data_IF_385714418125
#
_entry.id   IF_385714418125
#
_cell.length_a   1.000
_cell.length_b   1.000
_cell.length_c   1.000
_cell.angle_alpha   90.00
_cell.angle_beta   90.00
_cell.angle_gamma   90.00
#
_symmetry.space_group_name_H-M   'P 1'
#
loop_
_entity.id
_entity.type
_entity.pdbx_description
1 polymer ?
#
# COMPACT_ATOMS: atom_id res chain seq x y z
N UNK A 1 -1.38 18.55 9.36
CA UNK A 1 -1.00 17.48 9.85
C UNK A 1 -2.25 16.77 10.91
N UNK A 2 -3.01 16.00 10.48
CA UNK A 2 -3.63 15.12 11.19
C UNK A 2 -3.79 13.72 11.72
N UNK A 3 -3.81 13.67 13.10
CA UNK A 3 -3.35 12.34 13.40
C UNK A 3 -4.37 11.86 13.57
N UNK A 4 -4.75 10.30 12.60
CA UNK A 4 -5.74 9.53 12.65
C UNK A 4 -5.63 8.41 13.94
N UNK A 5 -4.74 8.03 13.87
CA UNK A 5 -4.84 6.62 14.70
C UNK A 5 -3.09 6.38 15.20
N UNK A 6 -3.16 5.72 16.79
CA UNK A 6 -1.65 5.52 17.00
C UNK A 6 -1.91 3.62 17.21
N UNK A 7 -1.08 3.29 16.57
CA UNK A 7 -0.66 1.68 16.97
C UNK A 7 0.34 1.61 18.10
N UNK A 8 -0.19 1.01 19.22
CA UNK A 8 0.34 0.87 20.45
C UNK A 8 1.94 -0.06 20.10
N UNK A 9 3.26 0.67 20.56
CA UNK A 9 4.51 -0.65 20.67
C UNK A 9 4.35 -1.14 22.03
N UNK A 10 5.56 -2.22 22.16
CA UNK A 10 6.99 -2.11 22.05
C UNK A 10 6.95 -2.91 20.33
N UNK A 11 6.45 -3.70 19.92
CA UNK A 11 6.26 -4.92 19.10
C UNK A 11 5.65 -4.18 17.85
N UNK A 12 6.15 -5.29 16.82
CA UNK A 12 5.84 -4.57 15.19
C UNK A 12 4.43 -5.36 15.30
N UNK A 13 2.63 -4.77 15.09
CA UNK A 13 1.06 -5.26 14.73
C UNK A 13 1.65 -6.68 13.60
N UNK A 14 1.58 -8.10 13.86
CA UNK A 14 0.91 -9.23 13.18
C UNK A 14 0.23 -8.88 11.85
N UNK A 15 1.17 -9.41 10.78
CA UNK A 15 0.29 -9.06 9.35
C UNK A 15 -0.75 -8.76 9.14
N UNK A 16 -1.92 -9.34 9.30
CA UNK A 16 -2.95 -8.65 9.55
C UNK A 16 -4.12 -7.93 10.53
N UNK A 17 -3.03 -7.41 11.17
CA UNK A 17 -3.47 -6.81 12.63
C UNK A 17 -4.08 -4.92 11.91
N UNK A 18 -3.29 -5.18 11.16
CA UNK A 18 -3.24 -3.22 10.61
C UNK A 18 -4.97 -2.85 10.17
N UNK A 19 -5.38 -3.93 9.64
CA UNK A 19 -6.49 -3.72 8.69
C UNK A 19 -7.64 -3.22 10.11
N UNK A 20 -7.69 -3.24 10.57
CA UNK A 20 -8.80 -3.13 11.93
C UNK A 20 -8.68 -1.28 12.70
N UNK A 21 -7.15 -1.41 12.38
CA UNK A 21 -6.87 -0.02 12.94
C UNK A 21 -7.47 1.25 11.60
N UNK A 22 -7.06 0.64 10.51
CA UNK A 22 -7.68 1.46 9.51
C UNK A 22 -9.11 1.87 8.98
N UNK A 23 -9.61 0.40 9.07
CA UNK A 23 -11.34 0.75 8.74
C UNK A 23 -11.95 1.94 9.65
N UNK A 24 -11.67 2.77 10.44
CA UNK A 24 -12.33 4.26 10.80
C UNK A 24 -11.58 5.21 9.66
N UNK A 25 -10.76 5.20 10.00
CA UNK A 25 -10.66 6.24 8.76
C UNK A 25 -10.89 5.90 7.30
N UNK A 26 -10.94 4.62 6.67
CA UNK A 26 -11.51 4.43 5.70
C UNK A 26 -12.75 4.55 5.65
N UNK A 27 -13.93 4.32 6.75
CA UNK A 27 -14.78 4.61 6.21
C UNK A 27 -15.62 6.10 6.50
N UNK A 28 -15.09 6.62 7.20
CA UNK A 28 -14.94 8.39 6.71
C UNK A 28 -14.35 8.95 5.90
N UNK A 29 -13.28 8.34 5.14
CA UNK A 29 -13.03 8.60 3.66
C UNK A 29 -13.86 8.10 2.11
N UNK A 30 -14.42 7.14 2.61
CA UNK A 30 -15.77 6.60 1.91
C UNK A 30 -17.00 7.52 2.13
N UNK A 31 -17.42 8.08 2.96
CA UNK A 31 -18.67 9.10 2.94
C UNK A 31 -17.91 10.38 2.60
N UNK A 32 -16.64 11.05 3.18
CA UNK A 32 -16.01 12.01 2.05
C UNK A 32 -16.02 12.14 0.76
N UNK A 33 -15.58 10.62 -0.02
CA UNK A 33 -15.57 10.78 -1.39
C UNK A 33 -16.87 11.15 -2.32
N UNK A 34 -17.53 10.49 -1.74
CA UNK A 34 -19.32 9.88 -2.39
C UNK A 34 -20.44 10.15 -1.81
N UNK A 35 -21.41 11.00 -1.25
CA UNK A 35 -21.79 12.26 -1.84
C UNK A 35 -20.51 13.32 -1.67
N UNK A 36 -19.60 13.34 -0.56
CA UNK A 36 -19.00 13.93 0.45
C UNK A 36 -19.79 14.71 1.52
N UNK A 37 -19.05 15.28 2.60
CA UNK A 37 -19.85 15.68 3.80
C UNK A 37 -20.28 17.39 3.30
N UNK A 38 -21.38 17.57 3.54
CA UNK A 38 -22.17 19.30 3.77
C UNK A 38 -21.79 19.64 5.07
N UNK A 39 -21.00 20.87 5.26
CA UNK A 39 -20.76 21.54 6.33
C UNK A 39 -21.54 23.00 6.21
N UNK A 40 -22.73 22.99 7.37
CA UNK A 40 -23.28 24.29 7.36
C UNK A 40 -22.82 25.99 7.04
N UNK A 41 -21.23 25.50 7.64
CA UNK A 41 -20.65 26.82 7.55
C UNK A 41 -19.35 26.12 7.65
N UNK A 42 -18.48 26.97 7.25
CA UNK A 42 -17.18 27.55 6.64
C UNK A 42 -16.26 28.84 6.95
N UNK A 43 -15.71 29.26 7.59
CA UNK A 43 -15.06 30.52 7.73
C UNK A 43 -15.20 31.13 6.53
N UNK A 44 -14.94 30.78 5.33
CA UNK A 44 -14.89 31.78 4.39
C UNK A 44 -16.01 31.62 3.48
N UNK A 45 -17.25 30.51 3.92
CA UNK A 45 -18.58 30.24 3.55
C UNK A 45 -19.39 29.53 4.40
N UNK A 46 -20.50 30.96 4.44
CA UNK A 46 -21.30 31.10 6.01
C UNK A 46 -22.54 30.39 5.10
N UNK A 47 -22.81 30.23 4.08
CA UNK A 47 -23.82 29.75 4.05
C UNK A 47 -24.09 28.11 3.70
N UNK A 48 -22.48 27.70 3.94
CA UNK A 48 -22.14 26.06 3.86
C UNK A 48 -21.59 25.84 2.53
N UNK A 49 -21.13 24.61 2.55
CA UNK A 49 -20.20 24.11 1.22
C UNK A 49 -19.99 22.52 1.49
N UNK A 50 -20.62 21.77 0.27
CA UNK A 50 -19.83 20.25 0.43
C UNK A 50 -18.41 19.99 0.01
N UNK A 51 -17.78 19.20 1.05
CA UNK A 51 -16.47 18.96 1.00
C UNK A 51 -16.48 17.37 0.45
N UNK A 52 -14.95 16.78 -0.07
CA UNK A 52 -14.93 16.05 -0.38
C UNK A 52 -13.35 15.71 -0.43
N UNK A 53 -13.09 14.28 0.26
CA UNK A 53 -11.19 14.07 0.61
C UNK A 53 -11.23 13.17 -0.13
N UNK A 54 -9.85 12.57 -1.14
CA UNK A 54 -9.80 11.73 -1.37
C UNK A 54 -8.67 11.48 -0.89
N UNK A 55 -8.15 10.17 -0.62
CA UNK A 55 -6.37 9.67 -0.55
C UNK A 55 -6.04 9.33 -1.45
N UNK A 56 -4.50 10.11 -1.97
CA UNK A 56 -4.51 10.31 -3.16
C UNK A 56 -2.89 9.43 -3.01
N UNK A 57 -2.03 9.32 -1.99
CA UNK A 57 -1.15 8.74 -1.99
C UNK A 57 -0.68 7.59 -0.23
N UNK A 58 -0.81 7.16 -0.24
CA UNK A 58 0.43 6.14 0.72
C UNK A 58 1.63 6.50 1.03
N UNK A 59 2.65 7.03 1.62
CA UNK A 59 3.72 7.10 1.63
C UNK A 59 4.19 6.62 3.31
N UNK A 60 5.24 5.54 3.05
CA UNK A 60 5.81 4.60 4.05
C UNK A 60 7.01 4.11 3.83
N UNK A 61 7.74 3.78 4.77
CA UNK A 61 9.21 2.67 4.56
C UNK A 61 8.68 1.70 3.36
N UNK A 62 9.28 0.63 3.34
CA UNK A 62 8.85 -0.54 2.76
C UNK A 62 8.20 -1.77 3.28
N UNK A 63 8.45 -2.13 4.40
CA UNK A 63 7.90 -2.98 5.27
C UNK A 63 6.03 -2.43 5.52
N UNK A 64 6.30 -1.31 5.96
CA UNK A 64 4.87 -0.54 6.29
C UNK A 64 4.06 -0.61 4.98
N UNK A 65 4.72 -0.04 3.95
CA UNK A 65 4.31 0.01 2.77
C UNK A 65 3.24 -1.34 2.13
N UNK A 66 4.10 -2.76 2.46
CA UNK A 66 3.92 -3.78 2.42
C UNK A 66 2.84 -4.40 3.17
N UNK A 67 2.21 -4.00 4.28
CA UNK A 67 1.62 -4.26 5.28
C UNK A 67 0.51 -3.82 4.89
N UNK A 68 0.25 -2.22 5.20
CA UNK A 68 -0.94 -1.66 4.64
C UNK A 68 -1.20 -1.82 3.38
N UNK A 69 -0.54 -2.01 2.33
CA UNK A 69 -1.24 -2.28 1.19
C UNK A 69 -1.51 -3.60 0.59
N UNK A 70 -1.09 -4.67 1.65
CA UNK A 70 -1.22 -5.77 1.36
C UNK A 70 -0.24 -6.75 0.47
N UNK A 71 0.47 -6.29 0.16
CA UNK A 71 1.46 -7.00 -0.93
C UNK A 71 2.37 -7.51 0.10
N UNK A 72 3.49 -8.16 -0.70
CA UNK A 72 4.80 -9.08 0.13
C UNK A 72 5.59 -8.60 0.28
N UNK A 73 6.77 -9.04 1.32
CA UNK A 73 7.71 -8.79 1.89
C UNK A 73 8.57 -8.45 0.67
N UNK A 74 9.59 -7.80 0.79
CA UNK A 74 11.08 -7.70 -0.22
C UNK A 74 11.37 -8.90 0.01
N UNK A 75 11.39 -9.87 0.59
CA UNK A 75 12.03 -11.26 0.58
C UNK A 75 11.23 -12.39 -0.11
N UNK A 76 9.86 -12.00 -0.36
CA UNK A 76 9.15 -12.98 -0.90
C UNK A 76 9.38 -12.88 -2.51
N UNK A 77 9.23 -14.05 -3.61
CA UNK A 77 9.53 -14.08 -4.72
C UNK A 77 8.83 -13.11 -5.47
N UNK A 78 7.63 -12.45 -5.32
CA UNK A 78 6.78 -11.45 -6.08
C UNK A 78 7.47 -10.38 -4.82
N UNK A 79 8.30 -9.53 -5.20
CA UNK A 79 8.23 -8.70 -4.09
C UNK A 79 8.35 -6.97 -4.58
N UNK A 80 7.85 -6.80 -5.87
CA UNK A 80 7.39 -5.74 -6.30
C UNK A 80 5.68 -5.33 -6.52
N UNK A 81 5.48 -4.22 -5.76
CA UNK A 81 3.71 -3.81 -5.69
C UNK A 81 3.82 -3.53 -7.20
N UNK A 82 4.63 -3.24 -8.37
CA UNK A 82 4.15 -2.14 -9.37
C UNK A 82 4.33 -3.41 -10.56
N UNK A 83 4.79 -4.55 -10.59
CA UNK A 83 5.00 -5.31 -11.65
C UNK A 83 5.01 -6.88 -11.15
N UNK A 84 5.04 -7.46 -11.78
CA UNK A 84 5.09 -9.27 -11.80
C UNK A 84 6.44 -9.72 -11.87
N UNK A 85 7.45 -9.01 -11.74
CA UNK A 85 8.73 -9.54 -11.43
C UNK A 85 9.21 -10.45 -9.97
N UNK A 86 9.96 -11.60 -10.91
CA UNK A 86 10.45 -12.40 -10.13
C UNK A 86 11.71 -12.73 -9.67
N UNK A 87 12.07 -13.03 -8.28
CA UNK A 87 13.48 -12.80 -7.69
C UNK A 87 14.35 -13.40 -8.88
N UNK A 88 13.80 -15.16 -8.59
CA UNK A 88 15.18 -16.15 -9.51
C UNK A 88 14.61 -16.06 -10.43
N UNK A 89 13.79 -15.40 -11.62
CA UNK A 89 13.94 -15.20 -12.90
C UNK A 89 14.67 -13.99 -13.32
N UNK A 90 14.21 -12.54 -13.08
CA UNK A 90 14.49 -11.48 -13.10
C UNK A 90 15.62 -10.92 -12.38
N UNK A 91 15.94 -11.46 -11.27
CA UNK A 91 17.17 -10.84 -10.10
C UNK A 91 17.06 -9.61 -10.11
N UNK A 92 17.70 -9.04 -9.26
CA UNK A 92 17.99 -7.13 -9.11
C UNK A 92 18.24 -6.56 -10.11
N UNK A 93 19.41 -7.00 -11.03
CA UNK A 93 19.94 -6.17 -11.99
C UNK A 93 20.00 -6.67 -13.26
N UNK A 94 19.22 -7.72 -13.78
CA UNK A 94 18.71 -8.48 -14.83
C UNK A 94 17.49 -7.66 -15.52
N UNK A 95 17.82 -6.91 -17.06
CA UNK A 95 17.09 -6.64 -17.80
C UNK A 95 15.97 -5.61 -17.71
N UNK A 96 16.07 -4.51 -19.24
CA UNK A 96 15.32 -3.23 -18.82
C UNK A 96 14.41 -3.31 -18.20
N UNK A 97 13.98 -2.65 -17.53
CA UNK A 97 12.94 -2.15 -16.74
C UNK A 97 11.12 -1.80 -17.35
N UNK A 98 11.28 -1.33 -18.22
CA UNK A 98 10.73 -1.57 -19.78
C UNK A 98 9.83 -3.13 -20.06
N UNK A 99 10.60 -4.13 -19.71
CA UNK A 99 9.82 -5.15 -20.32
C UNK A 99 8.63 -6.07 -18.93
N UNK A 100 9.04 -5.26 -17.85
CA UNK A 100 8.30 -5.89 -17.11
C UNK A 100 6.73 -5.55 -16.83
N UNK A 101 5.43 -7.07 -17.09
CA UNK A 101 4.58 -6.48 -16.48
C UNK A 101 4.17 -5.79 -15.52
N UNK A 102 3.21 -4.90 -15.44
CA UNK A 102 2.84 -3.79 -14.85
C UNK A 102 1.62 -4.64 -14.22
N UNK A 103 1.52 -4.49 -12.55
CA UNK A 103 0.02 -4.84 -12.29
C UNK A 103 -1.01 -3.71 -12.19
N UNK A 104 -1.99 -4.32 -12.52
CA UNK A 104 -3.58 -3.65 -12.77
C UNK A 104 -3.95 -3.23 -11.55
N UNK A 105 -4.44 -2.02 -11.11
CA UNK A 105 -5.55 -2.23 -9.64
C UNK A 105 -6.94 -2.95 -9.89
N UNK A 106 -7.62 -3.44 -11.14
CA UNK A 106 -8.22 -4.47 -11.00
C UNK A 106 -7.68 -6.02 -10.63
N UNK A 107 -6.44 -6.17 -11.55
CA UNK A 107 -5.83 -7.42 -10.57
C UNK A 107 -5.74 -7.24 -9.24
N UNK A 108 -4.82 -6.89 -8.98
CA UNK A 108 -4.61 -6.41 -7.61
C UNK A 108 -5.99 -6.22 -6.20
N UNK A 109 -6.69 -5.81 -6.71
CA UNK A 109 -8.29 -6.20 -6.00
C UNK A 109 -8.85 -7.23 -6.44
N UNK A 110 -9.00 -7.91 -7.33
CA UNK A 110 -9.39 -9.26 -7.83
C UNK A 110 -8.16 -9.99 -6.90
N UNK A 111 -7.17 -10.08 -6.86
CA UNK A 111 -6.46 -11.00 -5.68
C UNK A 111 -6.40 -10.69 -4.16
N UNK A 112 -6.58 -9.84 -4.04
CA UNK A 112 -7.15 -9.20 -2.61
C UNK A 112 -8.77 -9.72 -2.30
N UNK A 113 -9.45 -9.78 -2.98
CA UNK A 113 -10.92 -9.82 -3.04
C UNK A 113 -11.05 -11.71 -3.04
N UNK A 114 -10.60 -12.02 -3.71
CA UNK A 114 -10.02 -13.69 -3.92
C UNK A 114 -9.49 -14.07 -2.61
N UNK A 115 -7.85 -13.59 -1.68
CA UNK A 115 -7.84 -14.04 -0.37
C UNK A 115 -8.76 -13.42 0.46
N UNK A 116 -9.60 -12.47 0.49
CA UNK A 116 -10.72 -12.38 1.69
C UNK A 116 -11.73 -13.30 1.42
N UNK A 117 -12.53 -13.97 0.35
CA UNK A 117 -13.16 -15.07 0.79
C UNK A 117 -12.42 -16.12 0.73
N UNK A 118 -11.59 -16.73 0.26
CA UNK A 118 -11.02 -17.97 1.07
C UNK A 118 -11.42 -18.09 2.02
N UNK A 119 -11.54 -19.29 2.45
CA UNK A 119 -12.45 -19.75 3.96
C UNK A 119 -11.37 -20.76 4.85
N UNK A 120 -10.46 -21.04 4.02
CA UNK A 120 -8.91 -21.42 4.70
C UNK A 120 -7.96 -21.14 4.93
N UNK A 121 -6.74 -20.91 5.98
CA UNK A 121 -5.61 -20.73 5.78
C UNK A 121 -4.73 -21.08 4.90
N UNK A 122 -5.03 -22.35 4.48
CA UNK A 122 -3.87 -22.61 3.08
C UNK A 122 -4.01 -22.79 1.72
N UNK A 123 -5.74 -22.10 1.95
CA UNK A 123 -5.80 -21.49 0.67
C UNK A 123 -5.74 -20.00 0.50
N UNK A 124 -5.64 -18.98 1.43
CA UNK A 124 -4.87 -18.20 1.75
C UNK A 124 -3.52 -17.77 1.66
N UNK A 125 -2.96 -18.68 1.93
CA UNK A 125 -1.35 -18.96 1.98
C UNK A 125 -1.36 -19.51 0.59
N UNK A 126 -1.81 -20.17 -0.11
CA UNK A 126 -1.19 -20.43 -1.33
C UNK A 126 -1.38 -19.26 -2.49
N UNK A 127 -2.80 -18.92 -2.24
CA UNK A 127 -3.11 -17.50 -3.05
C UNK A 127 -2.10 -16.27 -2.84
N UNK A 128 -1.67 -16.06 -1.79
CA UNK A 128 -0.76 -15.54 -1.05
C UNK A 128 0.44 -15.72 -1.72
N UNK A 129 1.17 -16.92 -1.57
CA UNK A 129 2.36 -17.45 -2.18
C UNK A 129 2.39 -17.35 -3.30
N UNK A 130 1.08 -17.65 -4.74
CA UNK A 130 1.32 -17.12 -5.88
C UNK A 130 1.02 -16.00 -6.71
N UNK A 131 0.01 -15.01 -5.94
CA UNK A 131 0.14 -13.91 -6.54
C UNK A 131 0.72 -12.36 -5.65
N UNK A 132 1.46 -13.09 -4.63
CA UNK A 132 1.87 -11.66 -3.29
C UNK A 132 1.30 -11.11 -2.79
N UNK A 133 -0.51 -10.86 -2.99
CA UNK A 133 -1.00 -9.75 -2.45
C UNK A 133 -2.19 -10.60 -1.52
N UNK A 134 -2.32 -10.07 -0.22
CA UNK A 134 -3.57 -10.07 0.62
C UNK A 134 -4.26 -8.78 0.85
N UNK A 135 -5.44 -8.82 1.76
CA UNK A 135 -6.88 -8.30 1.86
C UNK A 135 -6.30 -6.95 2.60
N UNK A 136 -6.23 -5.98 1.25
CA UNK A 136 -6.32 -4.65 2.83
C UNK A 136 -7.22 -3.83 2.71
N UNK A 137 -7.47 -2.98 3.51
CA UNK A 137 -8.79 -2.24 3.56
C UNK A 137 -8.89 -1.10 2.92
N UNK A 138 -7.94 -0.69 2.38
CA UNK A 138 -7.48 0.55 0.88
C UNK A 138 -8.09 -0.08 -0.52
N UNK A 139 -8.35 -1.44 -0.45
CA UNK A 139 -9.18 -1.70 -1.36
C UNK A 139 -10.46 -1.07 -1.77
N UNK A 140 -10.73 -0.69 -0.41
CA UNK A 140 -12.49 -0.35 -0.01
C UNK A 140 -12.64 1.39 -1.04
N UNK A 141 -11.89 2.13 -0.66
CA UNK A 141 -11.16 3.11 -1.49
C UNK A 141 -12.18 2.73 -3.33
N UNK A 142 -12.64 3.28 -3.80
CA UNK A 142 -13.14 3.37 -4.79
C UNK A 142 -11.98 3.98 -6.03
N UNK A 143 -11.30 5.03 -5.88
CA UNK A 143 -10.55 5.79 -6.66
C UNK A 143 -9.17 5.53 -6.17
N UNK A 144 -8.96 4.69 -4.88
CA UNK A 144 -7.45 4.30 -4.73
C UNK A 144 -6.94 3.15 -5.76
N UNK A 145 -5.94 3.69 -6.34
CA UNK A 145 -5.06 2.61 -7.55
C UNK A 145 -4.14 2.16 -6.65
N UNK A 146 -4.29 1.21 -5.97
CA UNK A 146 -3.60 -0.02 -5.26
C UNK A 146 -2.02 -0.26 -5.99
N UNK A 147 -1.74 -0.36 -7.22
CA UNK A 147 -0.71 -0.57 -7.72
C UNK A 147 -0.01 0.71 -8.13
N UNK A 148 -0.61 1.65 -8.48
CA UNK A 148 -0.07 3.47 -8.38
C UNK A 148 0.47 4.15 -7.30
N UNK A 149 -0.84 3.72 -6.36
CA UNK A 149 -0.97 5.34 -5.39
C UNK A 149 0.10 4.82 -3.98
N UNK A 150 0.77 3.39 -4.04
CA UNK A 150 1.41 2.92 -3.30
C UNK A 150 3.27 3.55 -3.38
N UNK A 151 3.74 4.61 -2.86
CA UNK A 151 4.20 5.27 -3.28
C UNK A 151 5.94 5.01 -2.65
N UNK A 152 7.05 4.70 -3.04
CA UNK A 152 8.08 4.56 -2.14
C UNK A 152 8.47 5.68 -1.41
N UNK A 153 9.10 5.67 -0.67
CA UNK A 153 9.45 6.73 0.42
C UNK A 153 10.46 7.30 0.17
N UNK A 154 11.14 8.51 -0.76
CA UNK A 154 12.10 8.97 -0.87
C UNK A 154 12.67 9.14 -0.27
N UNK A 155 12.94 9.47 1.27
CA UNK A 155 13.81 9.57 2.29
C UNK A 155 14.46 8.48 2.65
N UNK A 156 13.75 7.04 2.68
CA UNK A 156 14.47 5.92 3.03
C UNK A 156 15.07 5.18 2.17
N UNK A 157 14.25 5.34 0.70
CA UNK A 157 14.90 4.80 -0.47
C UNK A 157 15.96 5.53 -0.63
N UNK A 158 16.18 7.09 -0.69
CA UNK A 158 17.36 7.63 -1.28
C UNK A 158 18.28 7.77 -0.15
N UNK A 159 18.11 8.68 0.86
CA UNK A 159 19.41 8.75 1.52
C UNK A 159 20.02 7.67 2.78
N UNK A 160 19.00 6.66 2.97
CA UNK A 160 19.03 5.61 3.63
C UNK A 160 19.03 4.41 3.11
N UNK A 161 18.76 4.10 1.71
CA UNK A 161 18.95 2.72 1.01
C UNK A 161 20.04 3.13 -0.39
N UNK A 162 19.87 4.20 -1.10
CA UNK A 162 20.66 4.16 -1.88
C UNK A 162 22.04 5.14 -1.62
N UNK A 163 22.08 6.10 -0.75
CA UNK A 163 23.60 6.53 -0.44
C UNK A 163 24.25 5.79 -0.08
N UNK A 164 23.48 4.94 1.34
CA UNK A 164 24.57 4.04 1.96
C UNK A 164 25.06 2.80 1.19
N UNK A 165 24.49 2.07 0.14
CA UNK A 165 24.68 0.99 -0.70
C UNK A 165 25.67 1.53 -1.56
N UNK A 166 25.39 2.80 -2.45
CA UNK A 166 26.56 3.73 -3.13
C UNK A 166 27.86 3.81 -2.83
N UNK A 167 28.07 4.38 -0.88
CA UNK A 167 28.82 4.59 -0.39
C UNK A 167 29.72 3.43 0.02
N UNK A 168 28.79 2.23 0.69
CA UNK A 168 29.36 1.41 1.26
C UNK A 168 29.57 -0.02 0.22
N UNK A 169 29.10 -0.01 -0.76
CA UNK A 169 29.18 -1.05 -1.58
C UNK A 169 29.89 -1.12 -3.26
N UNK A 170 29.66 0.07 -3.24
CA UNK A 170 29.75 0.96 -5.02
C UNK A 170 32.00 1.63 -5.22
N UNK A 171 31.31 2.81 -3.86
CA UNK A 171 32.62 3.23 -3.66
C UNK A 171 33.46 2.97 -2.80
N UNK A 172 33.09 1.91 -1.68
CA UNK A 172 33.79 1.10 -1.06
C UNK A 172 34.25 2.35 0.36
N UNK A 173 34.04 3.43 0.67
CA UNK A 173 34.03 4.55 1.59
C UNK A 173 32.99 4.42 3.11
#
# INVERSE_FOLDING_TARGET
MFLAGVIPGPNEPPLDCINPYLTPLLDELLELWDPGVYYSRTHCHRQGRRVRVALVALVCDLPAARKTAGFASYTHKIFCSMCHCHKDREGFVGEAPCRWKRRTNEEVREDASEFARASNIHEREALFKANGVRWSELSRLPYFDLARFVVPDAMHNLFLGLIQTHCTTILGI
#
